data_IF_748283060764
#
_entry.id   IF_748283060764
#
_cell.length_a   1.000
_cell.length_b   1.000
_cell.length_c   1.000
_cell.angle_alpha   90.00
_cell.angle_beta   90.00
_cell.angle_gamma   90.00
#
_symmetry.space_group_name_H-M   'P 1'
#
loop_
_entity.id
_entity.type
_entity.pdbx_description
1 polymer ?
#
# COMPACT_ATOMS: atom_id res chain seq x y z
N UNK A 1 25.32 -7.33 2.26
CA UNK A 1 24.71 -9.03 2.38
C UNK A 1 23.47 -8.90 3.21
N UNK A 2 23.28 -9.22 4.96
CA UNK A 2 22.16 -9.37 5.26
C UNK A 2 21.21 -8.48 4.70
N UNK A 3 21.32 -6.96 4.99
CA UNK A 3 20.38 -6.43 4.51
C UNK A 3 20.12 -6.69 2.89
N UNK A 4 20.44 -6.76 2.08
CA UNK A 4 20.69 -6.71 0.73
C UNK A 4 19.38 -8.29 0.84
N UNK A 5 19.52 -9.14 1.45
CA UNK A 5 18.89 -10.90 1.56
C UNK A 5 17.41 -9.89 1.87
N UNK A 6 17.19 -9.44 2.91
CA UNK A 6 16.00 -8.47 3.52
C UNK A 6 15.39 -7.91 2.24
N UNK A 7 15.92 -6.80 1.65
CA UNK A 7 15.35 -6.06 0.82
C UNK A 7 14.91 -7.12 -0.32
N UNK A 8 15.97 -8.02 -0.60
CA UNK A 8 15.25 -9.21 -1.98
C UNK A 8 14.05 -9.73 -0.99
N UNK A 9 13.79 -10.45 -0.04
CA UNK A 9 12.80 -10.77 0.25
C UNK A 9 11.54 -10.02 0.59
N UNK A 10 11.82 -8.56 0.80
CA UNK A 10 10.75 -7.90 0.93
C UNK A 10 9.71 -7.49 -0.56
N UNK A 11 10.90 -7.16 -1.84
CA UNK A 11 10.54 -7.14 -3.21
C UNK A 11 9.64 -8.17 -2.82
N UNK A 12 10.13 -9.69 -3.06
CA UNK A 12 9.55 -10.98 -3.76
C UNK A 12 7.90 -10.71 -2.77
N UNK A 13 8.06 -10.37 -1.71
CA UNK A 13 6.22 -10.45 -0.94
C UNK A 13 5.82 -9.17 -1.63
N UNK A 14 6.18 -8.01 -2.11
CA UNK A 14 5.62 -7.12 -2.61
C UNK A 14 5.11 -7.33 -4.11
N UNK A 15 5.82 -8.09 -4.62
CA UNK A 15 5.07 -8.69 -6.05
C UNK A 15 3.99 -9.93 -5.51
N UNK A 16 4.06 -11.10 -4.34
CA UNK A 16 3.09 -11.91 -4.17
C UNK A 16 3.45 -12.51 -2.61
N UNK A 17 2.58 -11.64 -1.86
CA UNK A 17 2.55 -12.05 -0.36
C UNK A 17 2.04 -13.28 0.34
N UNK A 18 1.28 -13.96 -0.54
CA UNK A 18 0.94 -15.21 -1.02
C UNK A 18 1.51 -16.24 -0.32
N UNK A 19 2.68 -16.14 -1.31
CA UNK A 19 4.37 -17.18 -1.15
C UNK A 19 4.21 -17.63 0.00
N UNK A 20 4.69 -19.21 -0.05
CA UNK A 20 5.10 -19.79 1.03
C UNK A 20 6.54 -19.39 1.59
N UNK A 21 7.31 -19.68 2.24
CA UNK A 21 8.47 -19.41 3.70
C UNK A 21 9.28 -20.27 2.23
N UNK A 22 8.49 -21.83 1.40
CA UNK A 22 9.40 -22.53 0.95
C UNK A 22 9.57 -21.79 -0.66
N UNK A 23 8.63 -21.29 -1.20
CA UNK A 23 9.23 -20.90 -2.43
C UNK A 23 9.88 -19.52 -2.45
N UNK A 24 9.39 -18.48 -1.32
CA UNK A 24 10.28 -17.17 -1.27
C UNK A 24 11.79 -18.07 -0.64
N UNK A 25 12.58 -19.01 -0.61
CA UNK A 25 13.41 -19.63 0.05
C UNK A 25 13.97 -19.99 -1.67
N UNK A 26 13.48 -20.75 -2.67
CA UNK A 26 13.56 -21.25 -4.15
C UNK A 26 14.18 -19.60 -4.63
N UNK A 27 13.26 -18.33 -4.50
CA UNK A 27 12.96 -17.28 -5.18
C UNK A 27 14.13 -16.49 -4.84
N UNK A 28 14.46 -16.41 -3.66
CA UNK A 28 15.55 -16.19 -3.13
C UNK A 28 17.06 -16.51 -2.60
N UNK A 29 17.20 -17.93 -3.12
CA UNK A 29 18.62 -18.10 -3.23
C UNK A 29 19.10 -18.26 -1.40
N UNK A 30 17.99 -18.86 -0.72
CA UNK A 30 18.13 -18.62 0.86
C UNK A 30 17.55 -20.06 1.46
N UNK A 31 17.73 -20.76 2.42
CA UNK A 31 17.43 -21.62 3.29
C UNK A 31 16.00 -21.12 3.76
N UNK A 32 14.66 -22.17 3.72
CA UNK A 32 13.39 -21.82 4.16
C UNK A 32 13.67 -21.02 5.95
N UNK A 33 14.35 -21.73 6.62
CA UNK A 33 14.37 -21.12 7.92
C UNK A 33 15.15 -19.61 7.67
N UNK A 34 16.10 -19.28 6.90
CA UNK A 34 16.48 -18.09 6.76
C UNK A 34 15.58 -17.24 6.18
N UNK A 35 14.53 -17.43 5.78
CA UNK A 35 13.02 -16.81 5.49
C UNK A 35 12.22 -16.56 6.23
N UNK A 36 12.25 -17.71 7.22
CA UNK A 36 10.92 -17.74 8.31
C UNK A 36 11.45 -16.95 9.09
N UNK A 37 13.01 -16.74 9.76
CA UNK A 37 13.76 -15.36 10.14
C UNK A 37 13.54 -13.90 10.14
N UNK A 38 13.47 -14.15 8.97
CA UNK A 38 13.98 -12.78 7.89
C UNK A 38 12.05 -12.06 7.61
N UNK A 39 11.03 -13.04 7.09
CA UNK A 39 9.78 -12.48 7.58
C UNK A 39 9.48 -12.22 9.44
N UNK A 40 9.73 -12.80 10.16
CA UNK A 40 9.42 -12.43 11.37
C UNK A 40 10.02 -11.03 11.47
N UNK A 41 11.21 -10.81 10.98
CA UNK A 41 12.07 -9.48 11.39
C UNK A 41 11.31 -8.56 10.53
N UNK A 42 10.79 -8.69 9.23
CA UNK A 42 10.01 -8.16 8.36
C UNK A 42 8.64 -7.29 8.84
N UNK A 43 7.95 -7.92 9.57
CA UNK A 43 6.70 -7.72 10.49
C UNK A 43 6.60 -6.56 10.85
N UNK A 44 7.79 -5.76 11.52
CA UNK A 44 7.76 -4.47 12.28
C UNK A 44 7.41 -3.45 10.64
N UNK A 45 7.93 -3.60 9.63
CA UNK A 45 8.25 -3.06 8.86
C UNK A 45 7.23 -2.92 7.67
N UNK A 46 6.04 -3.84 7.77
CA UNK A 46 4.93 -4.37 6.77
C UNK A 46 3.81 -3.51 7.61
N UNK A 47 3.52 -2.31 6.89
CA UNK A 47 1.92 -2.02 7.43
C UNK A 47 0.40 -2.83 7.27
N UNK A 48 0.69 -3.67 6.16
CA UNK A 48 -0.57 -4.43 6.14
C UNK A 48 -0.17 -5.46 4.83
N UNK A 49 -0.91 -6.51 4.51
CA UNK A 49 -1.21 -7.20 3.54
C UNK A 49 -2.81 -7.20 3.00
N UNK A 50 -2.79 -6.51 1.83
CA UNK A 50 -3.81 -6.54 1.28
C UNK A 50 -4.42 -7.14 -0.12
N UNK A 51 -5.61 -7.13 -0.09
CA UNK A 51 -5.95 -8.09 -1.33
C UNK A 51 -6.00 -7.03 -2.85
N UNK A 52 -5.38 -6.63 -3.62
CA UNK A 52 -6.41 -5.80 -4.78
C UNK A 52 -7.37 -6.71 -5.56
N UNK A 53 -8.98 -6.26 -5.35
CA UNK A 53 -9.23 -7.48 -6.27
C UNK A 53 -9.46 -6.97 -8.12
N UNK A 54 -10.07 -7.76 -8.53
CA UNK A 54 -10.24 -7.43 -10.17
C UNK A 54 -11.53 -6.92 -10.47
N UNK A 55 -11.52 -5.87 -10.75
CA UNK A 55 -12.74 -4.42 -10.01
C UNK A 55 -13.62 -5.16 -10.77
N UNK A 56 -13.26 -5.44 -11.95
CA UNK A 56 -14.08 -5.51 -13.12
C UNK A 56 -14.83 -6.98 -12.63
N UNK A 57 -14.55 -7.58 -12.42
CA UNK A 57 -15.19 -9.23 -12.02
C UNK A 57 -16.28 -8.70 -11.01
N UNK A 58 -16.20 -7.86 -10.25
CA UNK A 58 -16.94 -7.43 -9.31
C UNK A 58 -18.06 -6.02 -9.79
N UNK A 59 -18.26 -5.68 -10.92
CA UNK A 59 -19.33 -4.94 -11.33
C UNK A 59 -18.63 -3.17 -11.83
N UNK A 60 -17.20 -3.29 -11.11
CA UNK A 60 -16.90 -1.58 -11.49
C UNK A 60 -15.92 -1.76 -12.74
N UNK A 61 -17.15 -0.82 -13.60
CA UNK A 61 -17.07 -0.88 -15.33
C UNK A 61 -15.75 0.92 -15.14
N UNK A 62 -15.84 1.67 -14.45
CA UNK A 62 -15.39 3.07 -14.52
C UNK A 62 -14.35 3.08 -13.19
N UNK A 63 -13.13 3.47 -13.69
CA UNK A 63 -12.36 3.92 -12.72
C UNK A 63 -11.93 5.84 -13.43
N UNK A 64 -12.11 6.43 -12.17
CA UNK A 64 -12.72 8.00 -12.55
C UNK A 64 -11.12 8.38 -11.55
N UNK A 65 -10.39 9.69 -12.11
CA UNK A 65 -9.38 9.72 -11.41
C UNK A 65 -9.81 11.39 -11.36
N UNK A 66 -10.17 12.21 -10.34
CA UNK A 66 -10.62 13.58 -9.95
C UNK A 66 -9.64 14.23 -9.55
N UNK A 67 -9.34 15.47 -10.13
CA UNK A 67 -8.42 16.63 -9.61
C UNK A 67 -8.94 17.83 -8.96
N UNK A 68 -8.66 17.98 -7.83
CA UNK A 68 -9.62 18.93 -6.78
C UNK A 68 -8.85 19.78 -6.83
N UNK A 69 -8.83 21.49 -6.40
CA UNK A 69 -8.13 22.60 -6.43
C UNK A 69 -8.61 23.13 -5.76
N UNK A 70 -7.94 23.71 -4.24
CA UNK A 70 -8.69 24.80 -3.35
C UNK A 70 -8.08 25.74 -3.22
N UNK A 71 -8.61 26.60 -2.99
CA UNK A 71 -8.27 28.46 -2.78
C UNK A 71 -7.66 28.69 -1.22
N UNK A 72 -6.22 28.43 -1.33
CA UNK A 72 -5.42 28.75 -0.42
C UNK A 72 -5.01 30.01 0.21
N UNK A 73 -6.05 30.21 1.61
CA UNK A 73 -5.99 31.78 1.69
C UNK A 73 -5.34 31.87 3.00
N UNK A 74 -5.56 30.90 3.89
CA UNK A 74 -4.23 30.81 4.98
C UNK A 74 -3.85 29.64 5.13
N UNK A 75 -2.94 29.22 5.89
CA UNK A 75 -2.47 27.92 6.33
C UNK A 75 -3.49 26.94 7.53
N UNK A 76 -4.29 28.24 8.31
CA UNK A 76 -5.71 26.96 9.00
C UNK A 76 -6.99 27.03 8.54
N UNK A 77 -7.02 27.83 7.17
CA UNK A 77 -7.94 27.42 6.51
C UNK A 77 -8.22 25.63 5.84
N UNK A 78 -6.44 25.77 5.45
CA UNK A 78 -6.53 24.70 4.58
C UNK A 78 -6.68 23.61 5.41
N UNK A 79 -5.71 23.75 6.43
CA UNK A 79 -5.78 21.84 7.73
C UNK A 79 -7.48 21.96 7.63
N UNK A 80 -8.20 22.58 8.23
CA UNK A 80 -9.54 22.33 8.43
C UNK A 80 -10.42 22.16 7.19
N UNK A 81 -10.38 22.35 6.30
CA UNK A 81 -10.35 22.05 4.70
C UNK A 81 -9.93 20.87 4.47
N UNK A 82 -8.93 20.27 4.46
CA UNK A 82 -8.28 19.30 4.30
C UNK A 82 -8.97 17.99 5.35
N UNK A 83 -9.13 18.41 6.44
CA UNK A 83 -9.87 17.31 7.52
C UNK A 83 -11.52 17.32 7.22
N UNK A 84 -12.02 18.06 6.77
CA UNK A 84 -13.19 18.11 6.06
C UNK A 84 -13.41 17.30 4.83
N UNK A 85 -12.39 17.74 3.68
CA UNK A 85 -12.29 16.92 2.51
C UNK A 85 -11.99 15.28 2.89
N UNK A 86 -11.12 15.03 3.86
CA UNK A 86 -10.81 13.46 4.71
C UNK A 86 -11.93 12.93 4.96
N UNK A 87 -12.55 13.53 6.12
CA UNK A 87 -14.34 12.88 6.52
C UNK A 87 -14.93 12.81 5.52
N UNK A 88 -15.03 13.59 4.29
CA UNK A 88 -16.14 13.33 3.36
C UNK A 88 -15.35 12.20 2.47
N UNK A 89 -14.58 12.15 2.01
CA UNK A 89 -13.61 11.20 1.01
C UNK A 89 -13.56 9.73 2.11
N UNK A 90 -13.33 9.46 3.41
CA UNK A 90 -13.55 8.19 3.69
C UNK A 90 -15.47 7.43 4.08
N UNK A 91 -16.04 8.72 3.90
CA UNK A 91 -17.82 8.26 3.78
C UNK A 91 -18.67 7.40 2.42
N UNK A 92 -17.89 7.64 1.84
CA UNK A 92 -17.88 7.33 0.16
C UNK A 92 -17.10 5.64 0.00
N UNK A 93 -17.67 5.03 -0.04
CA UNK A 93 -17.32 3.71 -0.58
C UNK A 93 -16.39 3.80 -1.80
N UNK A 94 -17.09 4.46 -3.12
CA UNK A 94 -16.51 4.64 -4.45
C UNK A 94 -15.39 5.30 -4.48
N UNK A 95 -15.00 5.67 -3.11
CA UNK A 95 -13.19 6.29 -3.42
C UNK A 95 -12.33 5.36 -2.61
N UNK A 96 -11.68 4.70 -3.65
CA UNK A 96 -10.49 3.77 -3.19
C UNK A 96 -9.36 4.73 -2.30
N UNK A 97 -8.71 5.77 -3.40
CA UNK A 97 -7.73 6.46 -2.58
C UNK A 97 -7.96 7.95 -2.66
N UNK A 98 -7.50 9.00 -1.95
CA UNK A 98 -7.38 10.12 -1.96
C UNK A 98 -6.05 10.61 -1.13
N UNK A 99 -5.29 11.69 -2.05
CA UNK A 99 -4.02 12.68 -1.53
C UNK A 99 -4.21 13.95 -1.81
N UNK A 100 -3.71 14.62 -0.98
CA UNK A 100 -3.33 16.54 -1.23
C UNK A 100 -2.06 15.61 -2.34
N UNK A 101 -2.07 17.38 -2.74
CA UNK A 101 -0.67 17.66 -3.78
C UNK A 101 -0.91 18.91 -3.67
N UNK A 102 1.04 19.37 -3.73
CA UNK A 102 1.26 20.83 -3.70
C UNK A 102 1.47 21.33 -5.68
N UNK A 103 0.89 20.61 -6.54
CA UNK A 103 1.43 20.58 -8.10
C UNK A 103 1.04 22.30 -8.53
#
# INVERSE_FOLDING_TARGET
>A
MKEEKLLGLLKELMRNSRRSDRELAKATGTSQPTVTRNRKLLGKYIRSYTIVPEFDKIGYEILAVTFAKAKTYSIKEVDAKVEKAKKWVMNHANIVFASDGEG
#
